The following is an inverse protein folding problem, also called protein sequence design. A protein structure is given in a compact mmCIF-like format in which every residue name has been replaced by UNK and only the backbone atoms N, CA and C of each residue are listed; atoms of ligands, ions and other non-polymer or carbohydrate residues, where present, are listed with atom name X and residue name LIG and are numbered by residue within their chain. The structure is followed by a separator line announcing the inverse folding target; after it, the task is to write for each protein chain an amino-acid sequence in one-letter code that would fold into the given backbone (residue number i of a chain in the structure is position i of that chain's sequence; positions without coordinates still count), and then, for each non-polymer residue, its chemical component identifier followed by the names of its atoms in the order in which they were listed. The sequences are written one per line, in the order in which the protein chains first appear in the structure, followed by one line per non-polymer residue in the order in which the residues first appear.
data_IF_568580451088
#
_entry.id   IF_568580451088
#
_cell.length_a   1.000
_cell.length_b   1.000
_cell.length_c   1.000
_cell.angle_alpha   90.00
_cell.angle_beta   90.00
_cell.angle_gamma   90.00
#
_symmetry.space_group_name_H-M   'P 1'
#
loop_
_entity.id
_entity.type
_entity.pdbx_description
1 polymer ?
#
# COMPACT_ATOMS: atom_id res chain seq x y z
N UNK A 1 20.99 -0.88 11.52
CA UNK A 1 19.44 -1.38 11.25
C UNK A 1 19.34 -1.43 10.06
N UNK A 2 19.49 -2.90 9.12
CA UNK A 2 19.10 -2.48 7.86
C UNK A 2 18.24 -3.30 7.66
N UNK A 3 17.04 -1.89 7.11
CA UNK A 3 15.52 -2.56 6.47
C UNK A 3 15.76 -3.18 5.07
N UNK A 4 15.36 -4.33 4.91
CA UNK A 4 15.31 -4.72 3.65
C UNK A 4 14.27 -4.92 3.45
N UNK A 5 13.96 -4.70 2.19
CA UNK A 5 12.56 -4.24 1.81
C UNK A 5 12.18 -5.59 1.22
N UNK A 6 11.46 -6.43 1.51
CA UNK A 6 11.00 -7.56 0.31
C UNK A 6 9.97 -7.13 0.38
N UNK A 7 9.94 -6.87 -1.25
CA UNK A 7 8.92 -6.26 -2.18
C UNK A 7 7.86 -8.17 -2.94
N UNK A 8 7.16 -8.29 -1.62
CA UNK A 8 6.30 -9.49 -1.97
C UNK A 8 4.83 -9.07 -2.97
N UNK A 9 5.11 -9.01 -4.42
CA UNK A 9 4.43 -8.68 -5.66
C UNK A 9 3.42 -9.73 -5.34
N UNK A 10 2.41 -9.57 -4.29
CA UNK A 10 1.53 -10.68 -4.28
C UNK A 10 0.59 -10.37 -5.75
N UNK A 11 0.99 -11.43 -6.67
CA UNK A 11 0.32 -11.17 -8.28
C UNK A 11 -0.81 -12.29 -7.45
N UNK A 12 -1.68 -11.81 -7.15
CA UNK A 12 -2.92 -12.31 -6.70
C UNK A 12 -4.10 -12.37 -8.34
N UNK A 13 -3.67 -13.97 -8.72
CA UNK A 13 -4.25 -14.68 -9.63
C UNK A 13 -5.31 -15.10 -8.92
N UNK A 14 -6.62 -14.35 -8.73
CA UNK A 14 -7.90 -15.03 -8.05
C UNK A 14 -8.04 -15.93 -9.41
N UNK A 15 -7.87 -17.08 -9.67
CA UNK A 15 -7.84 -17.68 -10.16
C UNK A 15 -9.79 -18.35 -9.31
N UNK A 16 -10.63 -17.21 -9.93
CA UNK A 16 -12.08 -17.74 -10.21
C UNK A 16 -11.84 -18.06 -11.45
N UNK A 17 -12.57 -19.96 -11.13
CA UNK A 17 -12.07 -21.13 -12.28
C UNK A 17 -13.32 -21.06 -12.87
N UNK A 18 -13.31 -19.34 -13.72
CA UNK A 18 -14.61 -19.35 -14.74
C UNK A 18 -13.65 -19.90 -16.46
N UNK A 19 -13.84 -21.04 -16.64
CA UNK A 19 -13.71 -21.67 -18.14
C UNK A 19 -14.58 -20.90 -18.64
N UNK A 20 -13.52 -20.44 -19.39
CA UNK A 20 -14.02 -19.25 -20.88
C UNK A 20 -13.16 -17.83 -21.50
N UNK A 21 -12.30 -17.89 -22.59
CA UNK A 21 -12.03 -16.56 -22.95
C UNK A 21 -12.24 -15.19 -23.15
N UNK A 22 -12.80 -14.94 -21.91
CA UNK A 22 -13.48 -13.53 -22.20
C UNK A 22 -12.90 -12.84 -20.21
N UNK A 23 -12.26 -13.42 -19.64
CA UNK A 23 -12.39 -13.12 -18.16
C UNK A 23 -10.93 -12.28 -17.81
N UNK A 24 -11.13 -11.22 -18.58
CA UNK A 24 -10.18 -9.85 -18.21
C UNK A 24 -10.89 -8.91 -17.30
N UNK A 25 -10.85 -8.33 -16.99
CA UNK A 25 -11.08 -7.07 -16.47
C UNK A 25 -12.03 -6.60 -15.32
N UNK A 26 -13.17 -6.88 -15.72
CA UNK A 26 -14.46 -6.46 -14.48
C UNK A 26 -13.94 -6.58 -13.26
N UNK A 27 -13.87 -7.11 -12.38
CA UNK A 27 -13.51 -7.65 -10.71
C UNK A 27 -12.78 -6.63 -10.17
N UNK A 28 -11.98 -5.66 -10.83
CA UNK A 28 -11.07 -4.40 -10.35
C UNK A 28 -11.18 -2.88 -10.49
N UNK A 29 -12.07 -3.10 -11.93
CA UNK A 29 -12.31 -1.83 -11.75
C UNK A 29 -13.29 -0.72 -11.44
N UNK A 30 -13.57 -1.10 -10.35
CA UNK A 30 -14.65 -0.10 -9.43
C UNK A 30 -13.55 -0.18 -7.51
N UNK A 31 -13.10 -1.36 -7.73
CA UNK A 31 -12.42 -1.34 -6.22
C UNK A 31 -11.83 0.03 -5.80
N UNK A 32 -11.47 0.73 -6.43
CA UNK A 32 -11.28 2.05 -5.99
C UNK A 32 -12.30 3.10 -5.34
N UNK A 33 -13.57 2.51 -5.49
CA UNK A 33 -14.74 3.46 -4.51
C UNK A 33 -14.82 2.61 -3.02
N UNK A 34 -15.69 3.67 -2.72
CA UNK A 34 -16.48 2.78 -1.14
C UNK A 34 -14.93 2.49 -0.31
N UNK A 35 -13.95 2.68 -0.40
CA UNK A 35 -13.03 1.74 -0.10
C UNK A 35 -12.62 0.35 0.21
N UNK A 36 -13.08 -0.48 -0.98
CA UNK A 36 -13.27 -1.73 -1.37
C UNK A 36 -12.04 -2.20 -1.48
N UNK A 37 -10.87 -1.53 -1.79
CA UNK A 37 -9.75 -1.80 -2.39
C UNK A 37 -9.01 -2.32 -0.46
N UNK A 38 -9.32 -1.38 0.23
CA UNK A 38 -8.57 -1.08 1.39
C UNK A 38 -9.19 -2.29 2.25
N UNK A 39 -10.02 -2.61 2.26
CA UNK A 39 -10.91 -3.51 2.73
C UNK A 39 -10.75 -4.53 2.25
N UNK A 40 -10.46 -5.20 1.22
CA UNK A 40 -9.83 -6.83 0.55
C UNK A 40 -8.72 -6.15 1.07
N UNK A 41 -7.61 -5.24 1.32
CA UNK A 41 -6.36 -5.60 1.50
C UNK A 41 -5.89 -5.71 2.81
N UNK A 42 -6.78 -5.13 3.95
CA UNK A 42 -7.19 -5.43 5.46
C UNK A 42 -7.41 -7.37 5.46
N UNK A 43 -8.23 -8.09 4.50
CA UNK A 43 -8.78 -8.70 4.40
C UNK A 43 -7.45 -10.00 3.91
N UNK A 44 -6.65 -9.46 3.25
CA UNK A 44 -5.19 -10.58 2.33
C UNK A 44 -4.57 -10.24 3.44
N UNK A 45 -4.24 -9.11 4.53
CA UNK A 45 -2.96 -8.62 5.51
C UNK A 45 -3.34 -10.06 6.83
N UNK A 46 -4.70 -9.62 7.19
CA UNK A 46 -5.19 -10.86 7.93
C UNK A 46 -5.00 -12.05 7.75
N UNK A 47 -5.54 -12.78 6.59
CA UNK A 47 -5.02 -13.69 6.07
C UNK A 47 -3.74 -14.18 6.30
N UNK A 48 -2.75 -13.23 6.04
CA UNK A 48 -1.33 -13.60 5.63
C UNK A 48 -0.49 -13.48 7.10
N UNK A 49 -1.40 -13.30 8.01
CA UNK A 49 -1.02 -13.14 9.51
C UNK A 49 -1.31 -14.65 9.99
N UNK A 50 -2.72 -14.74 9.46
CA UNK A 50 -3.05 -16.43 9.80
C UNK A 50 -2.55 -17.39 9.27
N UNK A 51 -2.02 -17.31 8.22
CA UNK A 51 -1.08 -18.07 7.40
C UNK A 51 0.80 -18.16 8.11
N UNK A 52 1.11 -17.31 8.13
CA UNK A 52 2.57 -17.21 8.86
C UNK A 52 2.06 -17.53 10.25
N UNK A 53 1.29 -18.00 11.34
CA UNK A 53 1.09 -17.96 12.24
C UNK A 53 0.68 -19.36 11.75
N UNK A 54 0.27 -20.30 11.11
CA UNK A 54 0.28 -21.63 11.25
C UNK A 54 1.67 -22.26 10.54
N UNK A 55 2.23 -21.56 10.18
CA UNK A 55 3.47 -22.26 9.01
C UNK A 55 4.57 -21.77 9.70
N UNK A 56 4.83 -20.58 10.46
CA UNK A 56 6.38 -19.92 10.70
C UNK A 56 7.18 -20.96 11.60
N UNK A 57 6.23 -21.76 12.33
CA UNK A 57 7.14 -22.47 13.32
C UNK A 57 7.93 -21.12 14.22
N UNK A 58 8.99 -21.46 14.73
CA UNK A 58 9.65 -20.69 15.60
C UNK A 58 10.31 -19.66 15.25
N UNK A 59 10.36 -19.16 13.67
CA UNK A 59 11.30 -18.78 12.91
C UNK A 59 11.12 -16.91 13.36
N UNK A 60 9.88 -16.52 13.60
CA UNK A 60 9.23 -14.95 13.73
C UNK A 60 9.44 -14.81 15.41
N UNK A 61 9.53 -13.35 15.66
CA UNK A 61 9.55 -13.35 17.52
C UNK A 61 8.16 -12.28 17.59
N UNK A 62 7.76 -11.83 16.20
CA UNK A 62 6.56 -10.96 16.07
C UNK A 62 6.23 -10.71 14.57
N UNK A 63 5.25 -10.83 14.98
CA UNK A 63 4.02 -9.96 13.36
C UNK A 63 2.56 -9.67 13.63
N UNK A 64 2.58 -8.01 13.04
CA UNK A 64 1.33 -7.49 13.20
C UNK A 64 1.29 -7.24 11.96
N UNK A 65 -0.40 -6.15 11.62
CA UNK A 65 -0.26 -5.53 11.00
C UNK A 65 -0.49 -3.57 11.22
N UNK A 66 0.38 -3.24 11.25
CA UNK A 66 -0.18 -1.70 11.81
C UNK A 66 -0.33 -0.56 10.20
N UNK A 67 -1.18 0.75 10.78
CA UNK A 67 -0.77 1.67 9.93
C UNK A 67 0.73 2.07 9.08
N UNK A 68 1.06 2.11 7.88
CA UNK A 68 1.95 3.03 7.53
C UNK A 68 1.90 4.29 8.16
N UNK A 69 2.75 5.32 7.60
CA UNK A 69 2.95 7.04 7.91
C UNK A 69 1.34 7.45 7.30
N UNK A 70 0.64 6.69 6.37
CA UNK A 70 -0.94 6.96 6.26
C UNK A 70 -2.14 5.83 7.36
N UNK A 71 -2.99 6.32 8.01
CA UNK A 71 -3.94 5.65 8.62
C UNK A 71 -4.76 4.67 7.79
N UNK A 72 -5.02 5.12 6.65
CA UNK A 72 -5.68 4.21 5.53
C UNK A 72 -4.97 3.10 4.90
N UNK A 73 -3.96 3.02 5.27
CA UNK A 73 -2.67 1.90 4.51
C UNK A 73 -2.23 1.17 5.65
N UNK A 74 -2.12 -0.05 5.21
CA UNK A 74 -1.83 -1.13 6.55
C UNK A 74 -0.68 -2.11 6.00
N UNK A 75 0.43 -2.06 6.40
CA UNK A 75 1.68 -2.95 6.38
C UNK A 75 1.75 -3.62 7.24
N UNK A 76 2.48 -5.06 6.87
CA UNK A 76 2.59 -6.25 7.94
C UNK A 76 3.82 -5.72 8.21
N UNK A 77 4.31 -5.70 9.65
CA UNK A 77 5.52 -6.07 10.22
C UNK A 77 5.94 -7.40 10.63
N UNK A 78 7.42 -7.35 9.99
CA UNK A 78 7.51 -9.09 10.68
C UNK A 78 8.93 -9.05 11.27
N UNK A 79 9.20 -9.55 12.61
CA UNK A 79 10.66 -9.64 13.22
C UNK A 79 10.82 -10.88 13.44
N UNK A 80 11.94 -11.09 12.84
CA UNK A 80 13.03 -12.45 12.80
C UNK A 80 13.62 -12.40 14.21
N UNK A 81 14.09 -13.72 14.70
CA UNK A 81 14.98 -13.83 15.65
C UNK A 81 16.26 -13.68 15.22
N UNK A 82 16.22 -13.50 14.00
CA UNK A 82 17.64 -12.97 13.58
C UNK A 82 18.17 -11.77 13.64
N UNK A 83 17.09 -10.88 14.48
CA UNK A 83 17.39 -9.66 14.42
C UNK A 83 16.86 -8.22 13.54
N UNK A 84 16.14 -9.16 12.56
CA UNK A 84 16.13 -8.75 11.15
C UNK A 84 14.59 -8.34 11.13
N UNK A 85 13.95 -7.21 10.90
CA UNK A 85 12.97 -6.89 10.43
C UNK A 85 12.37 -6.04 9.30
N UNK A 86 11.44 -6.96 8.78
CA UNK A 86 10.92 -6.70 7.67
C UNK A 86 9.47 -6.11 7.57
N UNK A 87 9.22 -5.15 6.24
CA UNK A 87 7.85 -4.40 6.19
C UNK A 87 7.66 -5.04 5.24
N UNK A 88 6.49 -6.00 4.94
CA UNK A 88 5.72 -5.93 3.69
C UNK A 88 4.68 -5.39 3.62
N UNK A 89 4.42 -4.75 2.71
CA UNK A 89 3.39 -3.74 1.58
C UNK A 89 2.71 -4.43 0.77
N UNK A 90 1.52 -4.45 0.88
CA UNK A 90 0.46 -4.88 0.02
C UNK A 90 0.09 -4.28 -1.06
N UNK A 91 0.07 -4.45 -2.17
CA UNK A 91 0.26 -3.27 -3.24
C UNK A 91 -0.72 -3.76 -4.20
N UNK A 92 -1.69 -2.90 -5.04
CA UNK A 92 -2.40 -3.01 -6.34
C UNK A 92 -1.52 -3.48 -6.86
N UNK A 93 -2.11 -4.03 -8.47
CA UNK A 93 -0.57 -3.98 -9.72
C UNK A 93 -1.13 -2.31 -10.17
N UNK A 94 0.66 -2.26 -10.96
CA UNK A 94 0.62 -1.00 -11.67
C UNK A 94 -0.71 -0.30 -12.45
N UNK A 95 -1.16 0.43 -12.47
CA UNK A 95 -2.07 1.03 -13.41
C UNK A 95 -3.36 0.06 -13.21
N UNK A 96 -3.60 -0.68 -11.99
CA UNK A 96 -4.71 -1.32 -11.88
C UNK A 96 -5.95 0.06 -11.76
N UNK A 97 -5.84 1.15 -11.42
CA UNK A 97 -6.87 2.28 -11.53
C UNK A 97 -6.04 3.56 -12.65
N UNK A 98 -7.12 3.72 -13.44
CA UNK A 98 -6.84 4.85 -14.11
C UNK A 98 -7.10 5.95 -13.47
N UNK A 99 -5.55 6.89 -13.38
CA UNK A 99 -4.92 8.03 -13.03
C UNK A 99 -6.48 8.93 -13.02
N UNK A 100 -6.93 9.11 -13.89
CA UNK A 100 -8.01 10.17 -13.83
C UNK A 100 -9.32 9.87 -13.34
N UNK A 101 -9.52 8.79 -12.43
CA UNK A 101 -10.36 8.79 -11.41
C UNK A 101 -9.99 8.30 -9.79
N UNK A 102 -8.33 8.72 -9.90
CA UNK A 102 -7.84 9.14 -8.67
C UNK A 102 -7.38 10.39 -8.58
N UNK A 103 -7.86 11.46 -9.21
CA UNK A 103 -7.53 12.60 -9.53
C UNK A 103 -8.27 13.40 -7.93
N UNK A 104 -7.19 14.48 -7.60
CA UNK A 104 -7.65 14.80 -5.85
C UNK A 104 -9.32 15.64 -5.92
N UNK A 105 -9.76 15.87 -7.07
CA UNK A 105 -11.20 16.40 -6.90
C UNK A 105 -12.30 15.49 -7.42
N UNK A 106 -12.12 13.95 -7.30
CA UNK A 106 -13.10 13.13 -7.71
C UNK A 106 -13.27 13.04 -6.03
N UNK A 107 -14.61 12.45 -5.72
CA UNK A 107 -15.16 11.74 -4.58
C UNK A 107 -15.59 10.29 -4.97
N UNK A 108 -14.53 9.53 -4.26
CA UNK A 108 -14.66 7.85 -4.51
C UNK A 108 -15.69 7.27 -3.71
N UNK A 109 -15.72 8.23 -2.18
CA UNK A 109 -16.41 7.68 -1.16
C UNK A 109 -17.55 7.99 -1.32
N UNK A 110 -18.82 7.04 -0.90
CA UNK A 110 -20.05 7.89 -0.71
C UNK A 110 -20.24 8.65 0.50
N UNK A 111 -20.23 9.60 0.41
CA UNK A 111 -20.35 10.88 1.86
C UNK A 111 -21.47 9.89 2.62
N UNK A 112 -22.26 9.61 2.12
CA UNK A 112 -24.04 9.03 2.81
C UNK A 112 -23.00 7.65 3.93
N UNK A 113 -22.42 7.26 3.48
CA UNK A 113 -21.56 5.92 4.40
C UNK A 113 -20.48 6.46 5.13
N UNK A 114 -20.39 7.88 5.23
CA UNK A 114 -19.43 8.47 6.14
C UNK A 114 -20.38 9.29 7.05
N UNK A 115 -21.82 8.85 7.52
CA UNK A 115 -22.27 9.44 8.42
C UNK A 115 -22.07 11.21 8.17
N UNK A 116 -21.79 11.87 6.94
CA UNK A 116 -21.69 13.54 6.53
C UNK A 116 -22.92 13.69 6.22
N UNK A 117 -23.08 14.76 6.86
CA UNK A 117 -25.02 15.69 6.54
C UNK A 117 -24.15 16.43 4.89
N UNK A 118 -24.49 15.67 3.81
CA UNK A 118 -24.36 16.93 2.73
C UNK A 118 -25.79 16.78 1.85
N UNK A 119 -25.46 18.76 0.98
CA UNK A 119 -26.63 18.68 0.15
C UNK A 119 -26.68 17.24 -0.65
N UNK A 120 -28.63 17.10 -1.05
CA UNK A 120 -28.59 15.95 -2.21
C UNK A 120 -27.63 16.60 -3.43
N UNK A 121 -26.81 15.57 -4.15
CA UNK A 121 -26.41 15.91 -5.41
C UNK A 121 -25.06 16.64 -5.17
N UNK A 122 -24.40 16.78 -3.89
CA UNK A 122 -23.30 17.49 -3.74
C UNK A 122 -22.11 16.25 -3.41
N UNK A 123 -21.15 16.55 -4.00
CA UNK A 123 -20.18 14.93 -4.41
C UNK A 123 -19.14 16.06 -3.72
N UNK A 124 -18.48 15.32 -2.29
CA UNK A 124 -17.69 15.86 -1.29
C UNK A 124 -16.09 14.93 -2.16
N UNK A 125 -15.04 15.90 -2.32
CA UNK A 125 -13.81 15.27 -3.16
C UNK A 125 -13.25 14.74 -1.63
N UNK A 126 -12.81 13.56 -2.17
CA UNK A 126 -11.73 12.57 -1.31
C UNK A 126 -10.26 12.40 -1.71
N UNK A 127 -9.77 13.56 -1.22
CA UNK A 127 -8.02 13.59 -1.86
C UNK A 127 -7.27 12.82 -0.88
N UNK A 128 -7.22 12.61 -0.08
CA UNK A 128 -6.34 11.90 0.67
C UNK A 128 -6.62 10.14 0.63
N UNK A 129 -7.83 9.68 0.21
CA UNK A 129 -8.71 8.48 -0.26
C UNK A 129 -7.64 7.92 -1.32
N UNK A 130 -7.91 9.16 -2.45
CA UNK A 130 -7.43 9.03 -3.75
C UNK A 130 -6.13 9.02 -3.90
N UNK A 131 -5.24 9.74 -2.91
CA UNK A 131 -3.62 9.71 -3.18
C UNK A 131 -3.26 8.15 -2.28
N UNK A 132 -3.95 7.96 -1.11
CA UNK A 132 -3.50 6.15 -1.02
C UNK A 132 -3.62 4.95 -2.30
N UNK A 133 -4.80 5.54 -2.67
CA UNK A 133 -4.79 4.57 -4.07
C UNK A 133 -3.57 4.29 -5.14
N UNK A 134 -3.33 6.06 -5.01
CA UNK A 134 -2.43 6.04 -6.49
C UNK A 134 -1.17 5.70 -5.90
N UNK A 135 -0.70 5.72 -4.68
CA UNK A 135 0.47 5.82 -4.32
C UNK A 135 0.38 3.84 -3.60
N UNK A 136 -0.29 3.22 -3.74
CA UNK A 136 -0.55 1.52 -3.45
C UNK A 136 -0.30 1.08 -4.95
N UNK A 137 -0.29 1.70 -6.38
CA UNK A 137 -0.17 1.28 -7.44
C UNK A 137 1.25 2.05 -8.10
N UNK A 138 1.84 2.87 -7.53
CA UNK A 138 2.93 3.47 -7.74
C UNK A 138 4.49 3.20 -7.47
N UNK A 139 4.19 1.81 -6.23
CA UNK A 139 5.61 1.00 -6.01
C UNK A 139 6.14 0.83 -6.57
N UNK A 140 7.27 0.53 -6.73
CA UNK A 140 8.36 -0.12 -8.40
C UNK A 140 8.70 1.08 -9.07
N UNK A 141 7.68 2.08 -9.94
CA UNK A 141 8.08 3.09 -10.76
C UNK A 141 8.79 4.17 -9.87
N UNK A 142 9.06 4.43 -8.61
CA UNK A 142 9.65 5.45 -7.80
C UNK A 142 11.17 4.74 -7.40
N UNK A 143 11.38 3.65 -7.11
CA UNK A 143 12.33 2.34 -7.05
C UNK A 143 13.00 2.54 -8.47
N UNK A 144 12.95 2.26 -9.54
CA UNK A 144 13.57 2.71 -11.06
C UNK A 144 13.84 3.53 -10.94
N UNK A 145 13.32 4.54 -11.21
CA UNK A 145 13.92 6.58 -11.14
C UNK A 145 14.69 6.06 -10.07
N UNK A 146 14.83 6.07 -9.02
CA UNK A 146 15.82 6.38 -7.74
C UNK A 146 16.80 5.41 -8.24
N UNK A 147 16.57 4.10 -8.79
CA UNK A 147 17.77 3.38 -8.92
C UNK A 147 18.70 3.87 -10.21
N UNK A 148 17.77 4.90 -10.90
CA UNK A 148 18.69 5.13 -12.15
C UNK A 148 19.70 6.48 -11.69
N UNK A 149 19.25 7.25 -10.76
CA UNK A 149 19.94 8.78 -9.79
C UNK A 149 20.59 7.89 -8.91
N UNK A 150 20.58 6.63 -7.97
CA UNK A 150 21.73 6.56 -7.17
C UNK A 150 22.84 5.88 -7.73
N UNK A 151 22.93 5.54 -9.33
CA UNK A 151 24.26 5.51 -10.00
C UNK A 151 25.26 6.97 -9.46
N UNK A 152 24.62 7.87 -9.45
CA UNK A 152 25.33 8.97 -9.13
C UNK A 152 25.57 9.20 -7.67
N UNK A 153 26.79 9.33 -6.94
CA UNK A 153 27.47 8.80 -5.72
C UNK A 153 26.85 9.65 -4.67
N UNK A 154 26.48 11.11 -5.19
CA UNK A 154 26.03 12.02 -4.40
C UNK A 154 25.00 12.49 -3.90
N UNK A 155 24.18 11.62 -4.70
CA UNK A 155 22.40 11.82 -4.47
C UNK A 155 22.72 10.97 -2.95
N UNK A 156 23.10 9.46 -2.61
CA UNK A 156 23.32 8.56 -1.21
C UNK A 156 23.50 9.92 -0.09
N UNK A 157 24.71 10.22 -0.27
CA UNK A 157 25.33 10.99 0.70
C UNK A 157 24.41 11.85 1.07
N UNK A 158 23.74 13.16 -0.39
CA UNK A 158 22.58 14.25 0.57
C UNK A 158 21.22 13.48 1.40
N UNK A 159 21.08 12.39 0.96
CA UNK A 159 19.99 12.12 1.48
C UNK A 159 20.20 11.58 2.44
N UNK A 160 21.28 10.75 2.94
CA UNK A 160 21.94 10.66 4.27
C UNK A 160 21.95 11.71 5.25
N UNK A 161 22.87 12.97 4.86
CA UNK A 161 22.62 13.88 5.17
C UNK A 161 20.78 14.67 5.73
N UNK A 162 20.50 14.77 4.69
CA UNK A 162 18.58 15.37 5.12
C UNK A 162 18.26 14.22 6.02
N UNK A 163 18.32 13.29 5.98
CA UNK A 163 17.65 12.17 7.01
C UNK A 163 18.47 12.63 8.10
N UNK A 164 19.38 12.73 8.54
CA UNK A 164 19.89 12.93 9.62
C UNK A 164 19.54 14.19 10.69
N UNK A 165 19.20 15.22 9.47
CA UNK A 165 19.29 16.77 9.93
C UNK A 165 17.26 16.57 10.43
N UNK A 166 16.05 15.92 9.52
CA UNK A 166 15.43 15.89 9.75
C UNK A 166 15.03 14.77 10.92
N UNK A 167 16.08 14.11 11.45
CA UNK A 167 15.33 13.36 12.72
C UNK A 167 16.25 14.25 14.04
N UNK A 168 17.29 15.10 13.85
CA UNK A 168 17.70 16.14 15.22
C UNK A 168 16.92 17.09 15.04
N UNK A 169 15.91 17.26 14.06
CA UNK A 169 14.80 18.44 14.32
C UNK A 169 13.62 17.76 14.92
N UNK A 170 13.39 16.57 14.36
CA UNK A 170 12.05 16.26 15.61
C UNK A 170 12.27 16.13 16.81
N UNK A 171 13.91 15.84 17.59
CA UNK A 171 13.61 15.58 18.75
C UNK A 171 14.66 16.72 19.54
N UNK A 172 14.28 17.58 19.21
CA UNK A 172 14.60 19.19 19.72
C UNK A 172 13.47 19.91 19.46
#
# INVERSE_FOLDING_TARGET
MWLIHIRLSLKIHCYGRCSSNNTKEILFEKNYLDQRWLVKKAYYAAFLLDYLSAHSGDQYTSYYACPNDNPLDILLHISCKSSVTFRVFLQVERNAFLKKFLAPHRSNVDAKKLDIQVEEGVDIPTPLYNHVLSTNQMYGSGEELTADWVKESDVIKQCMMLKNMMHQKRLG
#
